data_IF_112988766323
#
_entry.id   IF_112988766323
#
_cell.length_a   1.000
_cell.length_b   1.000
_cell.length_c   1.000
_cell.angle_alpha   90.00
_cell.angle_beta   90.00
_cell.angle_gamma   90.00
#
_symmetry.space_group_name_H-M   'P 1'
#
loop_
_entity.id
_entity.type
_entity.pdbx_description
1 polymer ?
#
# COMPACT_ATOMS: atom_id res chain seq x y z
N UNK A 1 -12.58 -34.47 -41.36
CA UNK A 1 -13.70 -33.92 -40.52
C UNK A 1 -13.80 -33.47 -39.29
N UNK A 2 -12.70 -34.22 -38.62
CA UNK A 2 -12.38 -34.39 -37.29
C UNK A 2 -11.65 -32.80 -36.73
N UNK A 3 -11.21 -32.72 -37.42
CA UNK A 3 -10.39 -31.05 -37.21
C UNK A 3 -10.68 -30.21 -37.03
N UNK A 4 -11.91 -29.73 -37.94
CA UNK A 4 -12.95 -28.90 -37.84
C UNK A 4 -14.04 -28.77 -36.97
N UNK A 5 -14.22 -30.13 -35.90
CA UNK A 5 -14.91 -30.25 -34.95
C UNK A 5 -14.51 -29.82 -33.56
N UNK A 6 -12.65 -30.09 -33.90
CA UNK A 6 -12.17 -29.94 -32.82
C UNK A 6 -11.60 -28.04 -32.62
N UNK A 7 -11.39 -27.15 -33.82
CA UNK A 7 -11.61 -26.15 -33.74
C UNK A 7 -12.82 -25.53 -33.56
N UNK A 8 -13.68 -25.91 -33.60
CA UNK A 8 -15.22 -25.21 -33.48
C UNK A 8 -15.26 -25.25 -31.81
N UNK A 9 -14.76 -26.51 -31.02
CA UNK A 9 -15.07 -26.90 -29.94
C UNK A 9 -14.24 -26.22 -28.94
N UNK A 10 -12.80 -25.75 -29.40
CA UNK A 10 -11.66 -25.10 -28.95
C UNK A 10 -12.43 -23.55 -28.92
N UNK A 11 -13.21 -23.27 -29.91
CA UNK A 11 -13.87 -21.76 -29.94
C UNK A 11 -15.05 -21.22 -29.38
N UNK A 12 -16.23 -22.87 -29.09
CA UNK A 12 -17.08 -22.51 -28.37
C UNK A 12 -16.16 -22.68 -26.54
N UNK A 13 -15.30 -23.02 -26.24
CA UNK A 13 -14.68 -22.91 -24.99
C UNK A 13 -13.96 -21.89 -24.07
N UNK A 14 -13.45 -21.24 -25.51
CA UNK A 14 -13.16 -19.90 -25.62
C UNK A 14 -14.49 -18.54 -25.67
N UNK A 15 -16.08 -18.92 -25.94
CA UNK A 15 -16.69 -18.09 -25.68
C UNK A 15 -17.22 -17.93 -24.36
N UNK A 16 -17.00 -18.53 -23.34
CA UNK A 16 -16.62 -18.66 -21.45
C UNK A 16 -15.87 -17.41 -21.02
N UNK A 17 -14.56 -17.33 -21.76
CA UNK A 17 -13.63 -16.20 -21.17
C UNK A 17 -14.00 -14.92 -21.63
N UNK A 18 -15.07 -14.73 -22.59
CA UNK A 18 -14.76 -13.59 -23.81
C UNK A 18 -15.60 -11.65 -22.70
N UNK A 19 -16.00 -12.67 -21.36
CA UNK A 19 -16.64 -11.36 -20.68
C UNK A 19 -15.79 -10.84 -19.80
N UNK A 20 -14.84 -9.74 -20.02
CA UNK A 20 -14.24 -9.04 -18.89
C UNK A 20 -15.07 -8.86 -18.03
N UNK A 21 -14.44 -9.75 -16.51
CA UNK A 21 -14.99 -9.72 -15.19
C UNK A 21 -14.78 -8.24 -14.39
N UNK A 22 -15.59 -6.88 -15.26
CA UNK A 22 -15.44 -5.72 -14.74
C UNK A 22 -15.92 -5.88 -12.95
N UNK A 23 -16.61 -6.57 -12.62
CA UNK A 23 -16.40 -6.64 -11.27
C UNK A 23 -15.17 -6.81 -10.27
N UNK A 24 -14.83 -7.91 -10.92
CA UNK A 24 -13.40 -8.13 -10.04
C UNK A 24 -11.99 -7.12 -10.55
N UNK A 25 -12.19 -6.45 -11.52
CA UNK A 25 -11.23 -5.27 -12.08
C UNK A 25 -11.68 -4.43 -10.88
N UNK A 26 -12.56 -3.79 -10.75
CA UNK A 26 -13.32 -2.74 -9.36
C UNK A 26 -12.72 -2.93 -8.39
N UNK A 27 -12.91 -4.21 -7.83
CA UNK A 27 -12.91 -4.88 -6.31
C UNK A 27 -10.90 -4.84 -6.76
N UNK A 28 -10.34 -5.71 -7.31
CA UNK A 28 -8.66 -5.14 -7.27
C UNK A 28 -8.39 -4.26 -7.28
N UNK A 29 -9.08 -2.91 -8.31
CA UNK A 29 -8.68 -1.67 -8.55
C UNK A 29 -8.92 -0.85 -6.76
N UNK A 30 -9.90 -1.41 -5.91
CA UNK A 30 -9.61 -0.79 -4.84
C UNK A 30 -9.15 -1.52 -3.78
N UNK A 31 -8.64 -2.73 -3.47
CA UNK A 31 -7.85 -3.47 -2.96
C UNK A 31 -6.47 -2.59 -3.03
N UNK A 32 -6.35 -2.23 -4.53
CA UNK A 32 -4.55 -1.25 -5.22
C UNK A 32 -4.90 -0.42 -4.65
N UNK A 33 -6.23 0.85 -4.46
CA UNK A 33 -6.06 1.96 -3.87
C UNK A 33 -6.01 2.03 -1.91
N UNK A 34 -6.29 1.27 -1.52
CA UNK A 34 -6.34 1.30 0.21
C UNK A 34 -5.25 0.35 0.12
N UNK A 35 -4.49 -0.40 -0.39
CA UNK A 35 -3.02 -0.87 -0.28
C UNK A 35 -1.85 0.27 -0.35
N UNK A 36 -2.22 1.15 -1.20
CA UNK A 36 -1.02 2.27 -1.71
C UNK A 36 -1.55 3.86 -0.78
N UNK A 37 -2.92 3.33 -0.62
CA UNK A 37 -3.21 4.30 0.70
C UNK A 37 -2.48 5.02 1.79
N UNK A 38 -2.68 3.38 2.47
CA UNK A 38 -1.66 2.83 3.45
C UNK A 38 -0.08 2.82 3.19
N UNK A 39 0.03 2.51 2.33
CA UNK A 39 1.97 2.89 2.28
C UNK A 39 2.31 4.42 1.65
N UNK A 40 1.43 5.27 1.60
CA UNK A 40 1.70 6.72 0.90
C UNK A 40 1.64 7.32 2.34
N UNK A 41 1.20 7.27 3.32
CA UNK A 41 0.78 7.66 4.94
C UNK A 41 2.30 7.17 5.50
N UNK A 42 3.42 6.56 5.18
CA UNK A 42 5.03 6.21 5.68
C UNK A 42 5.34 7.51 5.11
N UNK A 43 5.54 8.10 4.01
CA UNK A 43 6.52 9.33 3.53
C UNK A 43 5.95 10.51 3.58
N UNK A 44 4.51 10.83 4.14
CA UNK A 44 4.00 11.63 4.31
C UNK A 44 4.10 12.11 5.80
N UNK A 45 4.48 11.02 6.93
CA UNK A 45 4.86 11.22 8.15
C UNK A 45 6.31 11.22 8.84
N UNK A 46 7.09 11.35 7.30
CA UNK A 46 8.75 11.61 7.88
C UNK A 46 8.93 12.59 8.86
N UNK A 47 8.32 13.92 8.20
CA UNK A 47 8.79 15.04 9.18
C UNK A 47 8.26 14.67 10.88
N UNK A 48 7.35 14.37 11.29
CA UNK A 48 6.46 13.74 12.35
C UNK A 48 7.66 12.64 13.00
N UNK A 49 8.11 11.66 12.11
CA UNK A 49 9.28 10.76 12.95
C UNK A 49 10.77 11.38 12.92
N UNK A 50 10.86 12.16 12.16
CA UNK A 50 12.38 13.17 11.92
C UNK A 50 12.59 14.07 13.30
N UNK A 51 11.08 14.58 13.67
CA UNK A 51 10.78 15.51 15.38
C UNK A 51 11.46 14.22 16.40
N UNK A 52 10.44 13.23 16.41
CA UNK A 52 10.08 12.83 17.21
C UNK A 52 11.62 12.10 17.94
N UNK A 53 12.38 11.40 16.68
CA UNK A 53 13.25 10.38 16.99
C UNK A 53 14.26 11.16 17.09
N UNK A 54 15.01 12.31 16.61
CA UNK A 54 15.87 13.67 16.16
C UNK A 54 16.45 13.02 15.24
N UNK A 55 16.05 12.58 13.78
CA UNK A 55 16.82 11.61 13.48
C UNK A 55 17.15 13.00 12.09
N UNK A 56 18.30 12.23 11.56
CA UNK A 56 19.28 13.11 10.36
C UNK A 56 18.17 13.08 9.15
N UNK A 57 18.94 13.49 8.26
CA UNK A 57 18.37 13.46 7.06
C UNK A 57 18.90 12.48 6.13
N UNK A 58 19.97 11.68 6.45
CA UNK A 58 20.85 10.66 6.08
C UNK A 58 19.72 9.10 6.72
N UNK A 59 19.48 8.97 8.04
CA UNK A 59 18.72 7.97 8.57
C UNK A 59 17.15 8.15 7.68
N UNK A 60 16.40 9.47 7.50
CA UNK A 60 15.50 9.47 6.67
C UNK A 60 15.73 8.84 5.18
N UNK A 61 16.50 9.14 4.68
CA UNK A 61 17.28 8.39 3.63
C UNK A 61 17.35 6.65 3.97
N UNK A 62 17.55 6.33 4.86
CA UNK A 62 17.93 5.04 4.92
C UNK A 62 16.51 4.51 5.04
N UNK A 63 15.22 5.04 6.43
CA UNK A 63 14.36 4.40 6.24
C UNK A 63 13.79 3.97 4.96
N UNK A 64 13.79 5.25 3.60
CA UNK A 64 13.43 5.11 2.30
C UNK A 64 14.03 4.31 1.41
N UNK A 65 15.11 4.12 1.86
CA UNK A 65 15.73 3.00 1.00
C UNK A 65 15.47 1.97 1.11
N UNK A 66 15.42 1.46 2.54
CA UNK A 66 15.14 0.20 3.09
C UNK A 66 13.85 -0.22 2.77
N UNK A 67 12.71 0.72 2.89
CA UNK A 67 11.23 0.50 2.43
C UNK A 67 11.47 -0.16 0.63
N UNK A 68 11.97 0.69 -0.12
CA UNK A 68 11.80 0.97 -1.38
C UNK A 68 12.81 -0.87 -2.09
N UNK A 69 13.63 -1.08 -1.00
CA UNK A 69 14.69 -1.89 -1.52
C UNK A 69 13.58 -3.56 -1.07
N UNK A 70 13.16 -3.19 -0.24
CA UNK A 70 12.56 -4.57 0.40
C UNK A 70 11.38 -4.52 -0.63
N UNK A 71 10.21 -3.35 -1.22
CA UNK A 71 9.42 -3.45 -2.13
C UNK A 71 9.37 -4.49 -3.24
N UNK A 72 10.41 -3.66 -3.84
CA UNK A 72 11.20 -3.70 -5.23
C UNK A 72 12.30 -5.10 -6.14
N UNK A 73 12.90 -5.44 -5.05
CA UNK A 73 14.22 -6.80 -4.46
C UNK A 73 12.83 -7.59 -4.98
N UNK A 74 11.81 -7.78 -3.78
CA UNK A 74 10.98 -9.05 -3.72
C UNK A 74 10.19 -9.46 -4.70
N UNK A 75 9.74 -8.35 -5.60
CA UNK A 75 8.43 -8.17 -6.47
C UNK A 75 9.20 -9.26 -7.64
N UNK A 76 10.19 -9.13 -8.27
CA UNK A 76 10.39 -10.33 -9.31
C UNK A 76 10.58 -11.38 -8.28
N UNK A 77 10.70 -11.83 -7.67
CA UNK A 77 10.76 -13.38 -6.79
C UNK A 77 9.48 -13.66 -6.48
N UNK A 78 8.66 -12.73 -5.87
CA UNK A 78 7.23 -13.13 -5.54
C UNK A 78 6.23 -13.69 -6.78
N UNK A 79 6.29 -12.54 -7.68
CA UNK A 79 6.10 -12.96 -8.94
C UNK A 79 6.25 -14.04 -10.01
N UNK A 80 7.66 -14.35 -9.93
CA UNK A 80 8.27 -15.65 -10.42
C UNK A 80 7.64 -17.09 -9.78
N UNK A 81 7.46 -16.74 -8.23
CA UNK A 81 7.12 -17.73 -7.09
C UNK A 81 5.49 -17.94 -7.67
N UNK A 82 4.97 -16.97 -7.52
CA UNK A 82 3.69 -16.87 -7.80
C UNK A 82 3.07 -17.53 -9.20
N UNK A 83 3.78 -17.41 -10.10
CA UNK A 83 3.95 -17.88 -11.56
C UNK A 83 3.95 -19.41 -11.38
N UNK A 84 4.33 -20.14 -10.58
CA UNK A 84 5.02 -21.08 -10.75
C UNK A 84 3.90 -21.80 -9.39
N UNK A 85 3.46 -21.33 -8.78
CA UNK A 85 2.52 -21.84 -7.53
C UNK A 85 1.49 -20.69 -7.15
N UNK A 86 0.44 -20.90 -7.67
CA UNK A 86 -0.92 -19.98 -7.61
C UNK A 86 -1.26 -20.03 -6.28
N UNK A 87 -1.09 -19.03 -5.51
CA UNK A 87 -1.42 -18.52 -3.76
C UNK A 87 -2.79 -18.37 -4.03
N UNK A 88 -3.78 -18.75 -3.70
CA UNK A 88 -5.16 -18.05 -3.41
C UNK A 88 -5.37 -16.83 -2.73
N UNK A 89 -4.81 -16.77 -1.08
CA UNK A 89 -4.19 -16.03 -0.52
C UNK A 89 -3.07 -14.78 -0.54
N UNK A 90 -2.64 -14.92 -1.46
CA UNK A 90 -1.43 -14.38 -1.48
C UNK A 90 -2.11 -12.73 -1.46
N UNK A 91 -2.82 -12.36 -1.75
CA UNK A 91 -3.14 -10.87 -1.82
C UNK A 91 -3.39 -10.53 -0.21
N UNK A 92 -4.35 -11.47 0.29
CA UNK A 92 -4.39 -11.28 1.99
C UNK A 92 -3.43 -10.66 2.56
N UNK A 93 -2.17 -12.06 2.33
CA UNK A 93 -1.22 -12.13 3.13
C UNK A 93 -0.44 -11.29 2.62
N UNK A 94 -0.38 -10.48 1.37
CA UNK A 94 0.00 -8.83 1.48
C UNK A 94 0.11 -7.75 2.40
N UNK A 95 -1.33 -7.67 2.11
CA UNK A 95 -1.92 -7.15 2.84
C UNK A 95 -2.15 -7.26 4.41
N UNK A 96 -1.74 -8.50 4.79
CA UNK A 96 -1.53 -8.63 6.32
C UNK A 96 -0.46 -8.09 6.69
N UNK A 97 0.75 -8.45 5.87
CA UNK A 97 2.26 -7.75 6.30
C UNK A 97 2.34 -5.92 5.97
N UNK A 98 1.36 -5.91 5.09
CA UNK A 98 1.14 -4.05 5.23
C UNK A 98 1.14 -3.87 6.36
N UNK A 99 -0.25 -4.46 7.02
CA UNK A 99 -0.97 -3.97 8.14
C UNK A 99 0.19 -4.29 9.37
N UNK A 100 0.29 -5.13 9.72
CA UNK A 100 1.16 -6.01 10.98
C UNK A 100 2.37 -4.59 10.47
N UNK A 101 3.31 -4.32 9.90
CA UNK A 101 4.32 -3.06 8.84
C UNK A 101 3.63 -2.35 10.06
N UNK A 102 2.42 -1.31 9.57
CA UNK A 102 2.34 -0.56 9.82
C UNK A 102 2.05 -0.86 11.81
N UNK A 103 0.92 -1.58 12.07
CA UNK A 103 0.92 -1.14 13.75
C UNK A 103 2.60 -1.52 14.11
N UNK A 104 3.53 -1.81 13.68
CA UNK A 104 5.04 -2.26 14.31
C UNK A 104 5.48 -0.67 13.94
N UNK A 105 5.41 0.23 13.07
CA UNK A 105 5.56 1.66 13.03
C UNK A 105 4.75 2.07 14.21
N UNK A 106 3.51 2.13 13.94
CA UNK A 106 3.12 2.83 15.62
C UNK A 106 2.81 2.77 16.74
N UNK A 107 4.05 1.83 17.30
CA UNK A 107 4.33 1.47 18.01
C UNK A 107 6.18 1.50 17.99
N UNK A 108 6.67 2.03 17.52
CA UNK A 108 7.87 1.66 17.07
C UNK A 108 8.67 3.27 18.24
N UNK A 109 9.39 2.93 19.12
CA UNK A 109 10.25 3.88 19.63
C UNK A 109 11.12 3.65 19.95
N UNK A 110 12.29 3.07 19.10
CA UNK A 110 13.60 2.89 18.76
C UNK A 110 13.47 2.86 16.91
N UNK A 111 14.62 3.22 16.35
CA UNK A 111 14.71 3.35 14.89
C UNK A 111 14.90 2.38 14.27
N UNK A 112 15.52 1.43 15.36
CA UNK A 112 16.27 -0.47 14.62
C UNK A 112 14.53 -0.40 14.27
N UNK A 113 13.44 -0.37 15.73
CA UNK A 113 12.09 -0.45 15.29
C UNK A 113 11.25 -0.11 13.90
N UNK A 114 11.33 1.34 13.59
CA UNK A 114 11.37 1.89 12.43
C UNK A 114 11.89 1.15 10.91
N UNK A 115 13.08 0.98 11.30
CA UNK A 115 13.75 0.16 10.25
C UNK A 115 12.56 -0.93 9.62
N UNK A 116 12.48 -2.00 10.68
CA UNK A 116 11.97 -3.41 10.73
C UNK A 116 10.46 -2.93 10.53
N UNK A 117 9.77 -2.28 11.02
CA UNK A 117 8.75 -1.67 10.39
C UNK A 117 8.48 -1.55 8.88
N UNK A 118 9.17 -0.69 8.56
CA UNK A 118 8.97 -0.31 6.85
C UNK A 118 9.72 -1.39 6.10
N UNK A 119 10.49 -2.34 6.85
CA UNK A 119 10.77 -3.46 5.83
C UNK A 119 9.85 -4.75 5.55
N UNK A 120 9.18 -4.64 6.29
CA UNK A 120 7.62 -5.64 6.73
C UNK A 120 6.61 -5.21 6.17
N UNK A 121 6.20 -3.49 5.73
CA UNK A 121 5.49 -2.86 5.04
C UNK A 121 5.80 -4.02 3.48
N UNK A 122 7.47 -3.19 2.89
CA UNK A 122 7.62 -3.37 1.83
C UNK A 122 7.86 -4.67 1.39
N UNK A 123 8.04 -5.54 2.05
CA UNK A 123 7.69 -6.74 1.70
C UNK A 123 5.82 -7.00 1.89
N UNK A 124 5.26 -7.05 2.28
CA UNK A 124 3.42 -6.75 2.07
C UNK A 124 3.37 -6.57 0.62
N UNK A 125 4.11 -5.24 0.31
CA UNK A 125 3.72 -4.49 -1.22
C UNK A 125 4.53 -5.59 -2.10
N UNK A 126 5.66 -6.22 -1.84
CA UNK A 126 6.19 -7.08 -2.96
C UNK A 126 5.29 -7.75 -3.26
N UNK A 127 4.74 -8.67 -2.36
CA UNK A 127 3.64 -9.88 -2.34
C UNK A 127 2.74 -9.28 -3.14
N UNK A 128 1.75 -8.11 -2.68
CA UNK A 128 0.20 -7.55 -3.25
C UNK A 128 1.00 -7.13 -5.04
N UNK A 129 1.60 -6.30 -5.27
CA UNK A 129 1.23 -5.47 -6.48
C UNK A 129 1.55 -6.77 -7.37
N UNK A 130 2.55 -7.65 -7.52
CA UNK A 130 2.33 -8.70 -8.77
C UNK A 130 1.43 -9.87 -8.83
N UNK A 131 0.78 -10.48 -7.70
CA UNK A 131 -0.59 -10.63 -7.53
C UNK A 131 -1.90 -10.03 -7.69
N UNK A 132 -2.13 -8.82 -7.57
CA UNK A 132 -3.27 -8.25 -7.96
C UNK A 132 -2.84 -7.79 -9.23
N UNK A 133 -1.67 -7.46 -10.01
CA UNK A 133 -1.76 -7.03 -11.39
C UNK A 133 -1.99 -8.41 -11.84
N UNK A 134 -1.76 -9.81 -11.37
CA UNK A 134 -1.74 -10.63 -12.53
C UNK A 134 -3.49 -11.23 -12.56
N UNK A 135 -3.73 -11.01 -11.39
CA UNK A 135 -5.51 -10.98 -10.68
C UNK A 135 -6.60 -10.31 -11.96
N UNK A 136 -5.57 -9.31 -12.35
CA UNK A 136 -6.29 -7.93 -13.37
C UNK A 136 -5.94 -8.39 -15.12
N UNK A 137 -5.30 -9.02 -15.13
CA UNK A 137 -5.04 -9.87 -16.05
C UNK A 137 -5.41 -10.74 -16.31
N UNK A 138 -6.00 -11.32 -15.46
CA UNK A 138 -6.85 -12.79 -15.78
C UNK A 138 -8.57 -13.03 -15.80
N UNK A 139 -8.47 -11.75 -15.33
CA UNK A 139 -9.82 -10.91 -14.94
C UNK A 139 -10.31 -9.82 -16.45
N UNK A 140 -9.17 -9.98 -17.16
CA UNK A 140 -9.21 -9.13 -18.74
C UNK A 140 -10.13 -9.45 -19.63
N UNK A 141 -10.31 -10.45 -19.95
CA UNK A 141 -10.92 -11.05 -20.97
C UNK A 141 -10.31 -10.71 -22.36
N UNK A 142 -9.51 -10.81 -22.45
CA UNK A 142 -8.32 -10.75 -23.48
C UNK A 142 -7.92 -9.25 -23.58
N UNK A 143 -8.52 -8.16 -23.06
CA UNK A 143 -7.99 -6.67 -23.00
C UNK A 143 -7.30 -5.95 -21.70
N UNK A 144 -5.96 -6.92 -21.80
CA UNK A 144 -4.99 -6.50 -21.23
C UNK A 144 -4.62 -5.18 -20.59
N UNK A 145 -4.62 -4.83 -21.53
CA UNK A 145 -3.92 -3.10 -21.17
C UNK A 145 -5.20 -2.17 -20.72
N UNK A 146 -6.79 -2.29 -20.83
CA UNK A 146 -7.73 -1.85 -19.75
C UNK A 146 -8.24 -2.60 -18.73
N UNK A 147 -7.63 -3.51 -18.35
CA UNK A 147 -7.38 -4.13 -17.06
C UNK A 147 -6.49 -3.39 -16.15
N UNK A 148 -5.07 -3.09 -16.74
CA UNK A 148 -4.21 -2.78 -16.07
C UNK A 148 -3.96 -1.46 -15.88
N UNK A 149 -4.77 -0.55 -16.96
CA UNK A 149 -5.42 0.82 -16.77
C UNK A 149 -6.28 1.18 -14.95
N UNK A 150 -7.21 0.50 -15.42
CA UNK A 150 -8.27 0.53 -14.27
C UNK A 150 -7.68 -0.32 -12.80
N UNK A 151 -6.89 -0.90 -12.38
CA UNK A 151 -5.65 -1.54 -11.71
C UNK A 151 -4.92 -0.76 -10.94
N UNK A 152 -4.34 0.39 -11.60
CA UNK A 152 -3.33 1.72 -12.35
C UNK A 152 -3.96 2.82 -11.33
N UNK A 153 -4.84 2.76 -11.95
CA UNK A 153 -5.78 3.78 -11.56
C UNK A 153 -6.40 4.13 -9.64
N UNK A 154 -6.76 2.51 -9.72
CA UNK A 154 -6.52 2.55 -7.83
C UNK A 154 -5.51 2.69 -7.36
N UNK A 155 -4.35 2.40 -7.50
CA UNK A 155 -2.93 2.84 -6.71
C UNK A 155 -2.30 4.25 -6.76
N UNK A 156 -2.86 4.34 -8.48
CA UNK A 156 -2.34 5.57 -7.92
C UNK A 156 -3.39 7.10 -7.29
N UNK A 157 -4.67 6.65 -7.30
CA UNK A 157 -5.03 7.07 -6.60
C UNK A 157 -5.29 7.21 -5.06
N UNK A 158 -4.72 6.20 -4.66
CA UNK A 158 -4.21 5.76 -3.29
C UNK A 158 -3.23 6.29 -2.84
N UNK A 159 -2.32 6.59 -3.69
CA UNK A 159 -0.97 7.17 -3.13
C UNK A 159 -1.35 8.62 -3.52
N UNK A 160 -2.34 9.47 -3.81
CA UNK A 160 -2.39 10.86 -3.71
C UNK A 160 -3.60 10.78 -2.40
N UNK A 161 -3.70 9.73 -1.96
CA UNK A 161 -5.08 9.88 -0.95
C UNK A 161 -4.54 10.07 0.33
N UNK A 162 -3.56 9.19 0.13
CA UNK A 162 -2.85 9.00 1.71
C UNK A 162 -1.88 9.82 2.63
N UNK A 163 -1.20 10.96 1.60
CA UNK A 163 -0.89 11.92 2.52
C UNK A 163 -2.07 13.26 2.91
N UNK A 164 -3.40 13.19 1.73
CA UNK A 164 -4.62 14.15 2.29
C UNK A 164 -4.98 13.48 3.42
N UNK A 165 -4.93 11.88 3.90
CA UNK A 165 -4.92 11.45 5.03
C UNK A 165 -4.62 11.52 6.34
N UNK A 166 -3.03 11.24 6.18
CA UNK A 166 -2.58 11.95 7.15
C UNK A 166 -2.33 12.86 7.47
N UNK A 167 -2.78 14.11 7.03
CA UNK A 167 -2.68 15.39 6.92
C UNK A 167 -4.07 15.34 7.85
N UNK A 168 -4.87 15.26 7.55
CA UNK A 168 -6.41 15.08 8.27
C UNK A 168 -6.42 14.51 9.74
N UNK A 169 -5.59 13.46 9.63
CA UNK A 169 -5.23 12.57 10.99
C UNK A 169 -4.73 13.43 11.51
N UNK A 170 -3.54 14.03 11.47
CA UNK A 170 -2.68 15.24 12.17
C UNK A 170 -3.74 16.08 12.97
N UNK A 171 -4.47 16.29 12.01
CA UNK A 171 -5.25 18.30 12.48
C UNK A 171 -6.46 17.42 13.25
N UNK A 172 -6.87 16.11 13.15
CA UNK A 172 -8.06 15.87 13.80
C UNK A 172 -7.46 15.06 15.63
N UNK A 173 -6.00 14.66 15.56
CA UNK A 173 -5.41 14.63 16.35
C UNK A 173 -5.00 15.59 17.61
N UNK A 174 -4.74 16.97 16.75
CA UNK A 174 -4.64 17.72 17.53
C UNK A 174 -6.20 18.83 17.84
N UNK A 175 -6.50 19.16 17.14
CA UNK A 175 -8.07 18.78 17.69
C UNK A 175 -8.47 18.17 18.95
N UNK A 176 -8.82 17.32 18.93
CA UNK A 176 -8.94 15.95 20.28
C UNK A 176 -8.29 16.39 21.28
N UNK A 177 -6.84 16.43 21.03
CA UNK A 177 -6.21 16.63 22.42
C UNK A 177 -6.06 18.03 22.26
N UNK A 178 -6.36 19.47 21.90
CA UNK A 178 -7.01 20.35 22.41
C UNK A 178 -7.77 20.74 23.17
N UNK A 179 -8.96 19.69 22.91
CA UNK A 179 -9.86 19.93 24.14
C UNK A 179 -9.80 19.00 25.53
N UNK A 180 -8.48 17.83 25.37
CA UNK A 180 -8.47 17.21 26.41
C UNK A 180 -7.10 17.77 27.34
N UNK A 181 -6.70 18.67 26.46
CA UNK A 181 -5.55 19.71 27.35
C UNK A 181 -5.96 20.75 27.97
N UNK A 182 -7.18 21.14 28.41
CA UNK A 182 -7.94 22.35 29.03
C UNK A 182 -8.23 21.36 30.49
N UNK A 183 -7.65 20.04 30.62
CA UNK A 183 -7.49 19.53 31.98
C UNK A 183 -6.47 18.78 32.56
N UNK A 184 -5.03 18.63 31.56
CA UNK A 184 -4.17 18.09 31.84
C UNK A 184 -2.83 19.05 31.74
N UNK A 185 -2.23 19.54 32.80
CA UNK A 185 -0.68 20.33 32.48
C UNK A 185 0.36 20.20 32.07
N UNK A 186 0.84 18.65 32.07
CA UNK A 186 2.29 18.54 31.76
C UNK A 186 2.16 17.50 30.37
N UNK A 187 1.21 16.98 29.98
CA UNK A 187 1.38 16.43 28.41
C UNK A 187 1.29 17.12 27.27
N UNK A 188 0.68 18.64 27.88
CA UNK A 188 0.53 19.74 26.76
C UNK A 188 1.82 20.24 26.02
N UNK A 189 2.91 20.21 26.89
CA UNK A 189 4.43 20.75 26.01
C UNK A 189 4.56 20.13 24.98
N UNK A 190 4.44 19.01 24.57
CA UNK A 190 5.20 18.29 23.44
C UNK A 190 4.00 18.24 22.24
N UNK A 191 2.76 18.57 22.81
CA UNK A 191 1.70 18.75 21.54
C UNK A 191 1.48 20.25 20.49
N UNK A 192 1.78 20.98 21.74
CA UNK A 192 2.08 22.22 21.57
C UNK A 192 3.46 22.71 20.41
N UNK A 193 4.32 21.40 20.74
CA UNK A 193 5.67 21.77 19.07
C UNK A 193 5.03 21.19 18.19
N UNK A 194 4.17 20.10 18.00
CA UNK A 194 3.81 19.68 16.71
C UNK A 194 2.66 20.68 16.16
N UNK A 195 2.09 21.69 16.96
CA UNK A 195 1.69 22.64 16.65
C UNK A 195 1.90 23.42 15.96
N UNK A 196 3.26 24.33 16.64
CA UNK A 196 4.17 25.20 16.48
C UNK A 196 4.78 24.98 14.44
N UNK A 197 4.74 23.41 14.45
CA UNK A 197 5.48 23.01 13.39
C UNK A 197 4.89 22.82 11.98
N UNK A 198 3.22 22.70 12.25
CA UNK A 198 2.36 22.09 11.29
C UNK A 198 1.52 23.68 10.57
N UNK A 199 1.58 24.55 11.73
CA UNK A 199 1.03 25.97 11.64
C UNK A 199 1.86 26.95 10.97
N UNK A 200 3.61 26.44 10.77
CA UNK A 200 4.81 27.26 10.20
C UNK A 200 5.06 26.89 8.30
N UNK A 201 3.65 25.33 7.86
CA UNK A 201 3.82 25.60 6.43
C UNK A 201 3.74 26.38 5.82
N UNK A 202 4.44 27.27 4.35
CA UNK A 202 3.96 28.13 3.72
C UNK A 202 2.57 27.70 2.76
#
# INVERSE_FOLDING_TARGET
MELKSITNKLKGDNHIAEGTAYSILVIISISHFLNDMIQSVVPAIYPIIKENFSLTFAEIGLITFVFQMASSILQPFTGLYADKHPQPFALSLGMCFTLVGLLLLAFAGQFWLLILSVSVIGFGSAIFHPEASRVAQMASGGRKSLAQSIFQVGGNGGSAVGPLLAAAMGNIMVCHCCCACLHYNDTCRWLVQVKACLCRAP
#
